data_IF_199502744047
#
_entry.id   IF_199502744047
#
_cell.length_a   1.000
_cell.length_b   1.000
_cell.length_c   1.000
_cell.angle_alpha   90.00
_cell.angle_beta   90.00
_cell.angle_gamma   90.00
#
_symmetry.space_group_name_H-M   'P 1'
#
loop_
_entity.id
_entity.type
_entity.pdbx_description
1 polymer ?
#
# COMPACT_ATOMS: atom_id res chain seq x y z
N UNK A 1 6.75 -0.38 -4.48
CA UNK A 1 5.63 0.28 -3.71
C UNK A 1 5.65 0.33 -2.39
N UNK A 2 5.44 1.15 -1.70
CA UNK A 2 5.77 0.72 -0.24
C UNK A 2 4.53 0.03 0.38
N UNK A 3 5.04 -1.55 0.95
CA UNK A 3 4.28 -2.53 1.06
C UNK A 3 4.51 -3.44 2.35
N UNK A 4 5.91 -2.77 3.49
CA UNK A 4 6.09 -2.82 4.27
C UNK A 4 7.29 -1.91 5.25
N UNK A 5 6.64 -1.06 5.94
CA UNK A 5 7.29 -0.51 7.12
C UNK A 5 7.45 -0.79 8.32
N UNK A 6 8.24 -0.01 9.18
CA UNK A 6 8.59 -0.44 10.40
C UNK A 6 8.73 0.98 11.53
N UNK A 7 7.75 0.79 12.33
CA UNK A 7 7.53 1.70 13.96
C UNK A 7 8.22 0.77 15.19
N UNK A 8 9.32 0.97 15.52
CA UNK A 8 10.43 0.37 16.47
C UNK A 8 10.32 1.25 17.54
N UNK A 9 10.02 2.36 17.43
CA UNK A 9 9.49 3.63 18.66
C UNK A 9 9.02 2.59 20.61
N UNK A 10 9.81 2.79 21.10
CA UNK A 10 10.04 1.66 21.89
C UNK A 10 8.52 1.51 22.85
N UNK A 11 8.14 2.57 23.16
CA UNK A 11 6.33 3.01 23.76
C UNK A 11 5.80 4.05 23.17
N UNK A 12 4.21 3.60 23.36
CA UNK A 12 3.42 4.99 22.67
C UNK A 12 3.66 6.45 23.11
N UNK A 13 4.50 6.45 24.70
CA UNK A 13 4.16 8.09 24.85
C UNK A 13 5.83 8.48 23.99
N UNK A 14 6.80 7.84 24.00
CA UNK A 14 7.73 8.32 23.09
C UNK A 14 7.09 8.59 21.54
N UNK A 15 6.38 7.87 21.02
CA UNK A 15 5.63 8.14 19.65
C UNK A 15 4.68 9.25 19.72
N UNK A 16 4.34 9.09 20.78
CA UNK A 16 3.50 10.63 20.87
C UNK A 16 4.54 12.05 21.08
N UNK A 17 5.34 11.79 22.16
CA UNK A 17 6.45 13.13 22.25
C UNK A 17 7.27 13.02 20.36
N UNK A 18 7.87 12.29 19.83
CA UNK A 18 8.47 12.04 18.38
C UNK A 18 7.20 12.86 17.41
N UNK A 19 6.39 13.01 17.58
CA UNK A 19 5.00 13.64 16.89
C UNK A 19 4.25 14.89 17.04
N UNK A 20 4.92 15.41 18.53
CA UNK A 20 5.00 16.38 18.73
C UNK A 20 3.16 16.74 18.85
N UNK A 21 2.44 15.51 19.11
CA UNK A 21 0.68 15.43 19.73
C UNK A 21 0.52 16.49 20.69
N UNK A 22 0.00 17.58 20.00
CA UNK A 22 -0.09 18.78 20.68
C UNK A 22 -2.07 18.75 20.69
N UNK A 23 -2.27 19.46 21.94
CA UNK A 23 -4.12 19.81 21.69
C UNK A 23 -4.19 21.25 21.90
N UNK A 24 -4.79 22.21 21.13
CA UNK A 24 -5.13 23.28 21.45
C UNK A 24 -6.47 23.47 22.71
N UNK A 25 -6.58 24.45 22.95
CA UNK A 25 -7.23 24.88 24.57
C UNK A 25 -8.83 24.63 24.14
N UNK A 26 -9.38 23.74 23.70
CA UNK A 26 -10.83 23.86 23.48
C UNK A 26 -11.34 23.43 24.48
N UNK A 27 -12.58 24.89 24.89
CA UNK A 27 -13.29 25.50 25.16
C UNK A 27 -13.90 23.92 26.27
N UNK A 28 -14.26 23.82 27.33
CA UNK A 28 -14.72 22.59 27.79
C UNK A 28 -14.24 21.40 28.12
N UNK A 29 -13.90 21.55 29.51
CA UNK A 29 -13.11 20.88 30.61
C UNK A 29 -13.56 19.42 30.81
N UNK A 30 -13.10 19.00 30.04
CA UNK A 30 -13.25 16.84 29.97
C UNK A 30 -11.98 15.98 30.23
N UNK A 31 -12.25 15.28 30.82
CA UNK A 31 -11.63 14.53 31.86
C UNK A 31 -10.13 14.83 31.41
N UNK A 32 -8.92 14.40 32.71
CA UNK A 32 -7.38 13.91 31.71
C UNK A 32 -6.83 13.04 31.22
N UNK A 33 -7.44 11.37 30.80
CA UNK A 33 -7.68 10.77 30.49
C UNK A 33 -7.80 11.22 28.68
N UNK A 34 -8.52 12.47 28.08
CA UNK A 34 -8.12 12.65 26.91
C UNK A 34 -7.33 13.89 26.76
N UNK A 35 -6.38 13.78 27.94
CA UNK A 35 -5.27 14.95 27.69
C UNK A 35 -4.58 14.42 27.07
N UNK A 36 -4.14 13.04 26.39
CA UNK A 36 -2.98 12.75 25.68
C UNK A 36 -3.04 12.95 24.06
N UNK A 37 -4.26 13.79 23.64
CA UNK A 37 -4.31 13.52 22.48
C UNK A 37 -4.09 12.26 21.71
N UNK A 38 -4.26 11.10 21.82
CA UNK A 38 -3.97 9.99 22.21
C UNK A 38 -5.52 8.73 22.20
N UNK A 39 -6.07 8.25 21.19
CA UNK A 39 -7.23 7.50 21.20
C UNK A 39 -6.56 5.83 22.40
N UNK A 40 -7.17 5.93 23.66
CA UNK A 40 -7.11 5.02 24.33
C UNK A 40 -6.64 3.42 23.81
N UNK A 41 -7.41 3.28 22.46
CA UNK A 41 -7.43 1.93 21.79
C UNK A 41 -5.86 1.90 21.24
N UNK A 42 -5.60 3.21 20.09
CA UNK A 42 -4.18 2.94 19.96
C UNK A 42 -3.18 3.01 21.25
N UNK A 43 -3.31 3.58 22.31
CA UNK A 43 -2.38 3.19 23.14
C UNK A 43 -2.25 1.39 23.51
N UNK A 44 -3.17 1.13 23.44
CA UNK A 44 -3.67 -0.32 24.06
C UNK A 44 -3.06 -1.12 22.98
N UNK A 45 -3.16 -0.76 21.46
CA UNK A 45 -2.94 -1.79 20.46
C UNK A 45 -1.64 -1.36 19.94
N UNK A 46 -0.73 -0.41 20.83
CA UNK A 46 0.01 -0.01 20.42
C UNK A 46 1.29 -1.41 20.69
N UNK A 47 2.70 -1.68 20.09
CA UNK A 47 4.04 -2.41 20.18
C UNK A 47 4.86 -2.00 19.02
N UNK A 48 6.20 -1.97 19.59
CA UNK A 48 7.41 -1.80 18.70
C UNK A 48 6.95 -3.14 17.68
N UNK A 49 6.35 -2.63 15.91
CA UNK A 49 6.81 -3.64 15.00
C UNK A 49 8.08 -2.92 13.96
N UNK A 50 8.26 -4.57 13.65
CA UNK A 50 9.47 -4.33 12.41
C UNK A 50 9.25 -4.74 11.28
N UNK A 51 8.30 -5.18 10.82
CA UNK A 51 7.21 -5.70 9.84
C UNK A 51 5.91 -5.42 9.24
N UNK A 52 5.48 -4.33 9.69
CA UNK A 52 4.30 -4.10 9.15
C UNK A 52 3.66 -3.76 7.66
N UNK A 53 2.87 -4.78 7.77
CA UNK A 53 2.23 -4.89 6.30
C UNK A 53 0.88 -4.73 6.16
N UNK A 54 0.51 -4.50 4.91
CA UNK A 54 -1.49 -4.61 4.47
C UNK A 54 -2.11 -5.21 5.60
N UNK A 55 -3.21 -4.72 6.31
CA UNK A 55 -4.50 -5.80 6.72
C UNK A 55 -3.71 -5.61 8.11
N UNK A 56 -2.78 -5.03 8.45
CA UNK A 56 -2.68 -4.95 9.87
C UNK A 56 -3.07 -3.65 10.65
N UNK A 57 -3.53 -3.60 11.72
CA UNK A 57 -3.85 -2.07 12.69
C UNK A 57 -2.46 -1.55 12.81
N UNK A 58 -2.25 -0.15 12.80
CA UNK A 58 -1.36 1.09 12.64
C UNK A 58 -2.01 2.24 13.30
N UNK A 59 -1.08 3.02 14.57
CA UNK A 59 -1.78 3.82 14.65
C UNK A 59 -1.02 5.40 13.71
N UNK A 60 -2.61 6.18 13.37
CA UNK A 60 -1.82 7.38 12.49
C UNK A 60 -2.55 8.63 13.28
N UNK A 61 -1.92 9.57 12.78
CA UNK A 61 -2.35 10.74 13.61
C UNK A 61 -2.83 11.30 12.33
N UNK A 62 -4.10 12.06 13.19
CA UNK A 62 -4.72 13.10 11.89
C UNK A 62 -5.56 14.22 12.95
N UNK A 63 -5.68 15.19 12.30
CA UNK A 63 -6.52 16.53 12.89
C UNK A 63 -7.89 15.96 13.70
N UNK A 64 -8.07 16.31 14.99
CA UNK A 64 -9.49 16.70 15.71
C UNK A 64 -9.58 17.74 16.05
N UNK A 65 -10.87 18.03 16.72
CA UNK A 65 -11.25 19.05 16.84
C UNK A 65 -10.20 20.07 18.07
N UNK A 66 -9.62 20.93 18.04
CA UNK A 66 -8.77 21.28 19.05
C UNK A 66 -7.40 20.59 18.84
N UNK A 67 -6.98 20.04 18.03
CA UNK A 67 -6.07 19.30 18.14
C UNK A 67 -5.31 18.61 17.04
N UNK A 68 -4.63 17.23 17.33
CA UNK A 68 -3.94 16.12 16.89
C UNK A 68 -4.33 14.96 17.41
N UNK A 69 -4.33 14.21 17.07
CA UNK A 69 -5.03 12.85 17.56
C UNK A 69 -4.23 11.63 16.89
N UNK A 70 -3.43 10.56 18.00
CA UNK A 70 -3.35 9.42 17.12
C UNK A 70 -4.78 8.22 17.28
N UNK A 71 -4.70 7.32 15.95
CA UNK A 71 -5.82 7.24 16.41
C UNK A 71 -5.73 5.19 15.57
N UNK A 72 -6.11 4.03 16.31
CA UNK A 72 -5.74 2.85 15.39
C UNK A 72 -6.59 3.13 14.19
N UNK A 73 -6.05 2.97 12.89
CA UNK A 73 -6.85 2.21 11.43
C UNK A 73 -5.76 0.79 11.04
N UNK A 74 -6.80 0.59 10.09
CA UNK A 74 -6.39 -0.82 9.38
C UNK A 74 -5.87 -0.40 7.96
N UNK A 75 -4.87 -0.56 7.57
CA UNK A 75 -4.37 -0.26 6.12
C UNK A 75 -4.40 -0.92 5.58
N UNK A 76 -5.38 -0.49 4.28
CA UNK A 76 -5.53 -0.87 2.98
C UNK A 76 -7.02 -0.57 2.91
N UNK A 77 -7.22 -0.37 1.97
CA UNK A 77 -9.32 0.74 1.61
C UNK A 77 -9.75 -0.80 0.83
N UNK A 78 -10.81 -0.49 0.81
CA UNK A 78 -11.57 -1.52 0.26
C UNK A 78 -11.69 -1.14 -1.38
N UNK A 79 -11.29 -2.00 -2.33
CA UNK A 79 -11.55 -1.86 -4.23
C UNK A 79 -12.62 -2.18 -4.18
N UNK A 80 -12.95 -1.81 -5.27
CA UNK A 80 -14.05 -2.91 -6.07
C UNK A 80 -13.71 -3.29 -7.32
N UNK A 81 -13.32 -3.97 -7.83
CA UNK A 81 -13.53 -4.55 -8.92
C UNK A 81 -14.73 -5.08 -9.72
N UNK A 82 -15.26 -3.84 -10.86
CA UNK A 82 -16.08 -4.41 -11.89
C UNK A 82 -15.84 -5.64 -12.17
N UNK A 83 -16.70 -6.62 -12.51
CA UNK A 83 -16.61 -7.69 -13.39
C UNK A 83 -16.61 -8.98 -12.60
N UNK A 84 -17.52 -9.80 -11.84
CA UNK A 84 -17.37 -11.62 -12.17
C UNK A 84 -17.36 -12.93 -11.46
N UNK A 85 -16.39 -11.81 -10.58
CA UNK A 85 -15.76 -12.72 -9.28
C UNK A 85 -15.54 -11.93 -7.72
N UNK A 86 -16.25 -12.63 -6.84
CA UNK A 86 -16.74 -12.01 -5.39
C UNK A 86 -15.22 -11.50 -4.59
N UNK A 87 -14.11 -10.81 -5.08
CA UNK A 87 -13.14 -10.30 -4.50
C UNK A 87 -13.05 -9.34 -3.97
N UNK A 88 -13.07 -8.50 -3.14
CA UNK A 88 -12.59 -7.54 -2.57
C UNK A 88 -11.48 -6.58 -2.36
N UNK A 89 -10.48 -6.29 -4.18
CA UNK A 89 -9.20 -6.00 -3.71
C UNK A 89 -8.73 -5.09 -2.79
N UNK A 90 -7.59 -5.37 -2.29
CA UNK A 90 -6.81 -4.44 -1.08
C UNK A 90 -5.77 -3.48 -1.72
N UNK A 91 -6.54 -2.06 -1.28
CA UNK A 91 -5.93 -1.38 -2.04
C UNK A 91 -5.10 -0.29 -1.05
N UNK A 92 -3.80 -0.79 -0.61
CA UNK A 92 -2.76 -0.25 0.58
C UNK A 92 -2.05 0.94 -0.05
N UNK A 93 -2.15 1.54 -1.16
CA UNK A 93 -1.11 2.58 -1.76
C UNK A 93 -2.30 3.38 -2.92
N UNK A 94 -1.97 5.00 -2.77
CA UNK A 94 -2.53 5.93 -3.63
C UNK A 94 -1.43 5.78 -4.55
N UNK A 95 -1.28 6.12 -5.66
CA UNK A 95 -0.38 7.32 -6.16
C UNK A 95 -0.68 8.89 -6.56
N UNK A 96 -0.24 9.45 -5.67
CA UNK A 96 -0.01 10.62 -5.30
C UNK A 96 -1.18 11.64 -6.78
N UNK A 97 -0.47 11.49 -7.87
CA UNK A 97 -0.76 12.13 -8.97
C UNK A 97 -2.12 12.05 -9.63
N UNK A 98 -2.80 10.80 -8.56
CA UNK A 98 -4.54 10.69 -9.16
C UNK A 98 -5.04 10.76 -8.09
N UNK A 99 -4.52 10.98 -6.81
CA UNK A 99 -5.14 10.48 -5.42
C UNK A 99 -6.61 11.80 -5.14
N UNK A 100 -5.93 13.10 -6.10
CA UNK A 100 -6.90 14.22 -5.56
C UNK A 100 -8.56 13.75 -7.01
N UNK A 101 -8.11 13.43 -7.91
CA UNK A 101 -9.11 12.91 -8.85
C UNK A 101 -10.04 11.76 -8.99
N UNK A 102 -9.54 10.64 -8.63
CA UNK A 102 -9.79 9.48 -8.80
C UNK A 102 -10.87 8.85 -7.63
N UNK A 103 -12.20 8.68 -8.12
CA UNK A 103 -13.45 8.28 -7.05
C UNK A 103 -13.06 7.76 -6.00
N UNK A 104 -12.50 6.54 -5.75
CA UNK A 104 -11.76 5.97 -4.50
C UNK A 104 -11.40 7.05 -3.55
N UNK A 105 -10.12 7.57 -4.01
CA UNK A 105 -9.47 8.65 -2.98
C UNK A 105 -9.77 10.09 -2.41
N UNK A 106 -10.62 10.56 -3.87
CA UNK A 106 -10.74 11.72 -3.48
C UNK A 106 -11.75 12.82 -2.85
N UNK A 107 -12.47 11.93 -2.13
CA UNK A 107 -13.31 12.36 -0.72
C UNK A 107 -12.48 12.07 0.42
N UNK A 108 -11.44 11.60 0.82
CA UNK A 108 -10.52 11.04 1.60
C UNK A 108 -9.73 11.88 1.44
N UNK A 109 -8.62 12.34 0.07
CA UNK A 109 -7.73 13.75 0.26
C UNK A 109 -8.39 14.69 0.03
N UNK A 110 -9.81 15.41 0.03
CA UNK A 110 -10.19 16.39 0.39
C UNK A 110 -10.54 16.74 2.00
N UNK A 111 -10.92 15.46 2.80
CA UNK A 111 -11.23 15.82 4.21
C UNK A 111 -10.51 14.73 5.22
N UNK A 112 -9.64 13.76 4.35
CA UNK A 112 -9.08 12.91 5.75
C UNK A 112 -7.86 12.33 4.94
N UNK A 113 -7.04 13.82 5.46
CA UNK A 113 -5.31 13.24 5.52
C UNK A 113 -5.17 12.69 6.84
N UNK A 114 -4.05 12.12 6.81
CA UNK A 114 -3.20 11.54 8.20
C UNK A 114 -1.88 11.84 7.97
N UNK A 115 -1.08 11.59 8.96
CA UNK A 115 0.16 11.21 8.86
C UNK A 115 0.42 9.81 9.37
N UNK A 116 0.82 9.21 8.27
CA UNK A 116 1.38 7.41 8.93
C UNK A 116 2.84 7.76 9.64
N UNK A 117 2.98 7.22 10.61
CA UNK A 117 4.06 7.53 11.30
C UNK A 117 5.42 5.98 11.02
N UNK A 118 6.48 6.48 10.66
CA UNK A 118 7.73 5.19 10.68
C UNK A 118 8.85 5.28 10.77
N UNK A 119 9.71 4.65 11.23
CA UNK A 119 11.37 5.27 11.42
C UNK A 119 12.36 3.96 10.26
N UNK A 120 11.03 3.83 9.12
CA UNK A 120 12.02 2.89 8.18
C UNK A 120 10.58 2.43 7.07
N UNK A 121 10.85 2.11 5.97
CA UNK A 121 10.11 1.46 4.97
C UNK A 121 11.14 0.10 4.33
N UNK A 122 10.12 -0.68 3.68
CA UNK A 122 11.30 -1.86 3.18
C UNK A 122 10.81 -1.47 1.75
N UNK A 123 11.84 -1.80 0.54
CA UNK A 123 11.49 -1.87 -0.67
C UNK A 123 12.41 -2.74 -1.39
N UNK A 124 12.34 -4.21 -2.17
CA UNK A 124 12.40 -4.78 -3.21
C UNK A 124 12.94 -4.42 -4.27
N UNK A 125 14.13 -5.06 -4.28
CA UNK A 125 14.98 -5.05 -5.68
C UNK A 125 15.02 -6.63 -6.60
N UNK A 126 15.69 -7.04 -7.48
CA UNK A 126 15.90 -7.95 -8.05
C UNK A 126 14.59 -8.95 -8.53
N UNK A 127 14.39 -9.94 -8.78
CA UNK A 127 13.37 -10.96 -9.56
C UNK A 127 12.39 -11.67 -8.57
N UNK A 128 11.40 -12.09 -8.95
CA UNK A 128 10.34 -12.60 -8.31
C UNK A 128 10.97 -13.61 -7.72
N UNK A 129 11.25 -13.90 -6.43
CA UNK A 129 11.59 -15.32 -5.93
C UNK A 129 13.39 -15.27 -5.34
N UNK A 130 13.79 -14.21 -5.26
CA UNK A 130 15.48 -13.69 -5.09
C UNK A 130 15.16 -11.95 -4.78
N UNK A 131 14.04 -11.70 -4.87
CA UNK A 131 14.23 -10.74 -4.08
C UNK A 131 15.04 -10.04 -3.00
N UNK A 132 15.89 -8.77 -3.18
CA UNK A 132 16.64 -8.24 -1.39
C UNK A 132 16.31 -7.12 -1.42
N UNK A 133 15.42 -7.31 0.23
CA UNK A 133 15.33 -6.26 1.05
C UNK A 133 16.08 -5.14 1.15
N UNK A 134 15.67 -4.09 0.95
CA UNK A 134 16.35 -2.78 1.47
C UNK A 134 15.43 -2.12 2.34
N UNK A 135 16.01 -1.33 3.35
CA UNK A 135 15.33 -0.75 4.48
C UNK A 135 15.74 0.48 4.41
N UNK A 136 14.90 1.56 3.93
CA UNK A 136 15.44 2.94 3.97
C UNK A 136 14.91 3.74 5.54
N UNK A 137 16.15 4.63 5.92
CA UNK A 137 15.24 5.61 7.28
C UNK A 137 15.42 6.68 7.09
N UNK A 138 14.94 7.24 7.68
CA UNK A 138 15.60 8.78 8.03
C UNK A 138 17.18 9.01 8.05
N UNK A 139 17.85 9.87 6.98
CA UNK A 139 19.35 9.90 7.63
C UNK A 139 19.84 10.39 8.92
N UNK A 140 18.87 11.53 8.95
CA UNK A 140 19.01 12.58 10.74
C UNK A 140 18.48 11.89 11.70
N UNK A 141 17.63 10.37 11.44
CA UNK A 141 17.33 9.82 12.41
C UNK A 141 15.74 10.68 12.37
N UNK A 142 15.09 9.93 14.08
CA UNK A 142 13.98 10.70 14.23
C UNK A 142 12.35 9.19 13.22
N UNK A 143 11.89 10.14 13.44
CA UNK A 143 10.42 9.35 12.64
C UNK A 143 10.27 9.98 10.78
N UNK A 144 10.17 9.11 9.91
CA UNK A 144 9.23 9.41 8.71
C UNK A 144 8.12 9.77 9.06
N UNK A 145 7.29 10.70 8.08
CA UNK A 145 5.81 11.29 8.29
C UNK A 145 5.06 10.65 6.75
N UNK A 146 5.16 9.74 6.75
CA UNK A 146 4.68 9.32 5.43
C UNK A 146 2.83 9.80 5.32
N UNK A 147 2.61 10.65 4.12
CA UNK A 147 1.19 11.32 4.12
C UNK A 147 0.34 10.11 3.88
N UNK A 148 -0.74 10.11 3.91
CA UNK A 148 -1.74 8.97 4.06
C UNK A 148 -2.84 9.50 4.21
N UNK A 149 -4.17 8.72 3.63
CA UNK A 149 -5.50 9.11 3.49
C UNK A 149 -6.27 7.86 4.05
N UNK A 150 -7.05 8.61 4.98
CA UNK A 150 -8.43 7.80 5.78
C UNK A 150 -9.61 7.74 5.77
N UNK A 151 -10.36 6.55 6.03
CA UNK A 151 -12.23 6.71 6.17
C UNK A 151 -12.30 5.56 6.94
N UNK A 152 -12.98 6.05 7.53
CA UNK A 152 -14.32 5.40 8.12
C UNK A 152 -14.95 3.82 7.50
N UNK A 153 -14.65 2.70 7.71
CA UNK A 153 -15.54 1.64 7.40
C UNK A 153 -16.04 0.66 8.19
N UNK A 154 -17.50 0.94 7.60
CA UNK A 154 -17.70 -0.46 8.62
C UNK A 154 -17.95 -2.05 8.24
N UNK A 155 -17.41 -2.71 9.14
CA UNK A 155 -17.12 -4.26 9.10
C UNK A 155 -18.70 -4.52 9.00
N UNK A 156 -19.01 -5.75 8.06
CA UNK A 156 -20.27 -5.93 7.30
C UNK A 156 -21.00 -7.27 8.16
N UNK A 157 -19.59 -7.21 9.36
CA UNK A 157 -20.05 -9.29 10.13
C UNK A 157 -20.62 -8.45 11.55
N UNK A 158 -19.66 -6.93 11.97
CA UNK A 158 -19.97 -6.93 13.60
C UNK A 158 -20.65 -5.47 13.47
N UNK A 159 -20.86 -4.95 12.17
CA UNK A 159 -21.21 -3.40 12.12
C UNK A 159 -20.49 -2.38 12.94
N UNK A 160 -19.00 -2.91 13.04
CA UNK A 160 -18.24 -1.71 14.19
C UNK A 160 -17.63 -0.87 12.69
N UNK A 161 -17.34 0.04 13.33
CA UNK A 161 -17.00 1.18 11.99
C UNK A 161 -15.36 1.26 12.82
N UNK A 162 -14.89 0.99 11.91
CA UNK A 162 -13.13 1.25 12.57
C UNK A 162 -12.46 2.29 11.55
N UNK A 163 -11.23 2.96 11.18
CA UNK A 163 -10.82 3.41 10.24
C UNK A 163 -9.68 2.92 9.45
N UNK A 164 -9.96 3.15 8.45
CA UNK A 164 -8.89 2.34 7.49
C UNK A 164 -8.14 3.53 6.90
N UNK A 165 -6.56 3.08 6.18
CA UNK A 165 -5.83 4.26 5.99
C UNK A 165 -4.95 3.89 4.56
N UNK A 166 -4.48 4.56 4.25
CA UNK A 166 -3.36 4.00 2.49
C UNK A 166 -2.41 5.24 2.88
N UNK A 167 -1.32 4.60 2.18
CA UNK A 167 -0.01 5.87 2.02
C UNK A 167 -0.35 6.24 0.60
N UNK A 168 0.18 7.55 0.06
CA UNK A 168 0.52 7.90 -0.47
C UNK A 168 2.02 7.77 -1.15
N UNK A 169 2.22 7.14 -2.44
CA UNK A 169 3.21 7.29 -2.92
C UNK A 169 3.69 8.27 -4.57
N UNK A 170 4.67 8.51 -4.49
CA UNK A 170 5.13 9.14 -5.18
C UNK A 170 6.37 8.26 -6.38
N UNK A 171 7.17 9.59 -7.03
CA UNK A 171 8.30 8.65 -7.70
C UNK A 171 9.17 8.67 -6.93
N UNK A 172 10.30 7.99 -6.99
CA UNK A 172 11.15 7.31 -6.09
C UNK A 172 12.30 9.07 -6.36
N UNK A 173 12.62 9.54 -4.95
CA UNK A 173 13.93 10.10 -4.63
C UNK A 173 15.45 9.34 -5.48
N UNK A 174 16.28 9.77 -5.49
CA UNK A 174 17.95 9.87 -5.98
C UNK A 174 18.29 8.78 -4.97
N UNK A 175 17.98 8.83 -3.70
CA UNK A 175 17.71 7.76 -2.51
C UNK A 175 17.57 6.02 -3.07
N UNK A 176 15.95 6.58 -3.13
CA UNK A 176 15.38 5.16 -3.58
C UNK A 176 15.85 4.48 -5.17
N UNK A 177 15.80 5.24 -5.88
CA UNK A 177 15.71 4.79 -7.42
C UNK A 177 16.47 3.93 -7.90
N UNK A 178 17.77 3.37 -7.09
CA UNK A 178 18.21 2.21 -7.33
C UNK A 178 17.59 1.37 -6.87
N UNK A 179 16.54 0.74 -6.15
CA UNK A 179 15.82 -0.16 -5.67
C UNK A 179 14.45 -0.43 -6.47
N UNK A 180 13.29 0.70 -6.29
CA UNK A 180 12.55 0.82 -6.67
C UNK A 180 12.04 2.32 -7.51
N UNK A 181 11.41 2.68 -8.30
CA UNK A 181 10.71 3.35 -8.79
C UNK A 181 9.65 4.05 -8.31
N UNK A 182 9.33 3.89 -7.14
CA UNK A 182 8.32 4.79 -6.48
C UNK A 182 8.71 5.03 -5.21
N UNK A 183 8.50 5.50 -4.24
CA UNK A 183 8.77 5.86 -2.46
C UNK A 183 7.35 6.27 -2.06
N UNK A 184 7.07 5.80 -0.65
CA UNK A 184 5.82 6.89 0.21
C UNK A 184 6.44 8.40 -0.30
N UNK A 185 5.16 9.37 -0.01
CA UNK A 185 5.34 10.38 -0.06
C UNK A 185 5.63 11.19 1.80
N UNK A 186 7.13 11.61 2.13
CA UNK A 186 7.32 11.60 3.11
C UNK A 186 7.11 13.38 3.27
N UNK A 187 6.74 14.09 4.15
CA UNK A 187 6.24 15.36 4.63
C UNK A 187 7.56 15.97 5.98
N UNK A 188 8.11 17.15 5.83
CA UNK A 188 8.53 17.82 6.37
C UNK A 188 8.08 17.59 7.65
N UNK A 189 8.91 18.05 9.03
CA UNK A 189 8.04 18.66 10.14
C UNK A 189 6.84 19.74 9.97
N UNK A 190 7.35 21.00 9.52
CA UNK A 190 6.80 22.07 9.06
C UNK A 190 5.61 21.73 8.16
N UNK A 191 5.41 20.93 7.39
CA UNK A 191 4.60 20.56 6.58
C UNK A 191 3.09 19.86 6.45
N UNK A 192 3.57 19.61 8.38
CA UNK A 192 2.22 18.52 8.77
C UNK A 192 0.99 19.50 9.00
N UNK A 193 1.21 20.90 9.50
CA UNK A 193 -0.24 21.81 9.65
C UNK A 193 -0.97 21.78 8.28
N UNK A 194 -0.19 21.95 6.86
CA UNK A 194 -0.92 22.36 6.04
C UNK A 194 -1.53 20.71 5.50
N UNK A 195 -0.72 19.46 5.65
CA UNK A 195 -0.94 18.51 5.60
C UNK A 195 -2.22 17.95 5.93
N UNK A 196 -1.95 18.05 7.09
CA UNK A 196 -3.27 17.76 8.29
C UNK A 196 -4.82 18.59 8.10
N UNK A 197 -4.18 20.12 7.22
CA UNK A 197 -5.90 20.98 6.82
C UNK A 197 -5.38 21.95 8.42
N UNK A 198 -4.75 22.03 9.16
CA UNK A 198 -5.01 22.76 10.17
C UNK A 198 -4.50 24.17 10.18
N UNK A 199 -4.18 24.50 9.31
CA UNK A 199 -4.02 25.85 9.15
C UNK A 199 -5.25 27.03 8.13
N UNK A 200 -6.28 25.64 8.48
CA UNK A 200 -7.47 26.03 7.39
C UNK A 200 -7.59 25.64 5.95
N UNK A 201 -6.57 25.00 5.72
CA UNK A 201 -6.72 23.78 4.91
C UNK A 201 -7.58 23.84 3.96
N UNK A 202 -7.99 24.72 2.77
CA UNK A 202 -8.15 25.12 1.29
C UNK A 202 -7.51 25.01 0.49
N UNK A 203 -5.99 25.51 0.98
CA UNK A 203 -5.17 25.73 -0.33
C UNK A 203 -4.78 24.14 -1.17
N UNK A 204 -5.07 23.90 -1.64
CA UNK A 204 -5.06 22.73 -2.79
C UNK A 204 -3.80 22.66 -3.42
N UNK A 205 -3.13 24.34 -4.12
CA UNK A 205 -2.23 24.10 -4.62
C UNK A 205 -1.13 24.02 -3.76
N UNK A 206 -0.86 24.53 -2.37
CA UNK A 206 0.11 24.31 -1.16
C UNK A 206 -0.10 22.63 -0.98
N UNK A 207 -1.19 22.18 -0.68
CA UNK A 207 -0.92 20.73 0.14
C UNK A 207 -0.56 20.09 -1.71
N UNK A 208 -0.89 20.35 -2.95
CA UNK A 208 -0.32 19.55 -4.23
C UNK A 208 1.04 19.51 -4.19
N UNK A 209 1.85 20.48 -3.56
CA UNK A 209 3.40 20.97 -3.64
C UNK A 209 3.53 20.19 -2.64
N UNK A 210 3.35 19.20 -1.79
CA UNK A 210 3.62 18.77 -0.82
C UNK A 210 3.80 17.24 -1.12
N UNK A 211 3.27 16.77 -2.19
CA UNK A 211 3.13 15.63 -3.52
C UNK A 211 4.41 14.89 -3.68
N UNK A 212 5.12 15.50 -3.40
CA UNK A 212 6.85 15.16 -4.44
C UNK A 212 8.49 14.33 -3.68
N UNK A 213 9.25 13.44 -4.56
CA UNK A 213 9.60 12.58 -3.68
C UNK A 213 10.49 13.42 -3.05
N UNK A 214 11.34 12.71 -2.19
CA UNK A 214 12.05 13.62 -0.78
C UNK A 214 13.24 14.14 -1.45
N UNK A 215 13.79 15.10 -1.03
CA UNK A 215 15.33 15.52 -1.75
C UNK A 215 16.18 14.29 -1.18
N UNK A 216 17.34 14.31 -2.29
CA UNK A 216 19.05 13.67 -2.08
C UNK A 216 19.27 13.72 -0.90
N UNK A 217 19.71 12.39 0.16
CA UNK A 217 20.16 12.64 1.39
C UNK A 217 19.11 12.59 2.59
N UNK A 218 17.67 12.58 2.34
CA UNK A 218 16.85 12.58 3.00
C UNK A 218 17.17 10.96 3.77
N UNK A 219 17.07 10.01 3.29
CA UNK A 219 16.64 8.72 3.39
C UNK A 219 18.40 7.92 3.22
N UNK A 220 18.59 7.03 4.83
CA UNK A 220 20.04 5.90 4.54
C UNK A 220 19.59 4.65 3.70
N UNK A 221 20.38 4.12 3.25
CA UNK A 221 19.58 2.93 2.50
C UNK A 221 20.62 1.22 3.37
N UNK A 222 19.64 0.22 3.94
CA UNK A 222 20.46 -0.68 4.56
C UNK A 222 20.21 -1.86 3.99
N UNK A 223 20.92 -2.90 3.40
CA UNK A 223 20.16 -3.90 2.57
C UNK A 223 20.07 -4.99 4.14
N UNK A 224 19.12 -5.63 4.21
CA UNK A 224 19.05 -6.45 5.31
C UNK A 224 18.58 -8.10 4.70
N UNK A 225 18.16 -8.67 6.04
CA UNK A 225 18.26 -10.26 5.76
C UNK A 225 16.74 -10.43 4.65
N UNK A 226 16.60 -11.28 3.84
CA UNK A 226 15.10 -11.96 3.37
C UNK A 226 14.40 -12.47 4.05
N UNK A 227 14.91 -12.86 5.48
CA UNK A 227 13.71 -13.38 6.44
C UNK A 227 12.51 -12.16 6.54
N UNK A 228 13.11 -10.72 6.41
CA UNK A 228 11.59 -9.97 6.84
C UNK A 228 10.46 -10.19 5.23
N UNK A 229 11.08 -10.98 4.11
CA UNK A 229 9.85 -11.26 3.23
C UNK A 229 8.30 -12.23 4.21
N UNK A 230 9.10 -12.63 5.06
CA UNK A 230 7.66 -13.51 5.40
C UNK A 230 7.12 -12.44 6.78
N UNK A 231 6.05 -12.22 6.46
CA UNK A 231 5.08 -11.11 7.58
C UNK A 231 4.70 -11.92 8.99
N UNK A 232 5.01 -13.11 9.07
CA UNK A 232 5.57 -13.87 10.49
C UNK A 232 6.72 -13.40 11.38
N UNK A 233 7.98 -13.04 10.61
CA UNK A 233 8.84 -12.72 11.25
C UNK A 233 9.15 -10.65 11.60
N UNK A 234 8.91 -10.42 12.88
CA UNK A 234 8.56 -9.24 12.96
C UNK A 234 9.30 -8.81 14.14
N UNK A 235 11.09 -8.97 14.34
CA UNK A 235 11.88 -8.97 15.72
C UNK A 235 12.57 -8.20 14.94
N UNK A 236 13.90 -6.91 15.89
CA UNK A 236 14.99 -6.38 15.77
C UNK A 236 16.20 -6.73 15.28
N UNK A 237 16.13 -8.01 14.64
CA UNK A 237 17.22 -8.50 13.50
C UNK A 237 16.67 -8.31 12.40
N UNK A 238 15.34 -8.19 11.87
CA UNK A 238 14.97 -7.76 10.56
C UNK A 238 15.99 -6.55 9.76
N UNK A 239 16.16 -5.46 11.10
CA UNK A 239 16.81 -4.33 10.96
C UNK A 239 18.46 -4.72 11.04
N UNK A 240 19.33 -5.55 11.32
CA UNK A 240 20.41 -5.60 10.88
C UNK A 240 21.10 -5.70 9.60
N UNK A 241 21.89 -5.11 9.48
CA UNK A 241 22.84 -5.12 7.50
C UNK A 241 22.86 -6.73 7.66
N UNK A 242 22.68 -6.52 6.29
CA UNK A 242 23.35 -8.22 5.89
C UNK A 242 24.41 -8.20 5.77
N UNK A 243 25.25 -9.31 6.18
CA UNK A 243 26.67 -9.45 6.13
C UNK A 243 27.25 -9.02 4.57
N UNK A 244 28.66 -8.22 4.04
CA UNK A 244 29.00 -8.54 2.46
C UNK A 244 28.73 -10.05 2.16
N UNK A 245 29.18 -10.99 2.93
CA UNK A 245 29.36 -12.55 2.49
C UNK A 245 28.39 -13.20 2.07
N UNK A 246 26.72 -12.71 2.97
CA UNK A 246 25.84 -13.77 2.27
C UNK A 246 25.18 -13.03 1.10
N UNK A 247 25.97 -11.72 0.11
CA UNK A 247 25.22 -10.97 -0.82
C UNK A 247 25.14 -11.85 -2.08
N UNK A 248 26.29 -13.24 -2.04
CA UNK A 248 26.62 -13.77 -3.12
C UNK A 248 25.11 -14.72 -3.07
N UNK A 249 24.77 -15.11 -4.55
CA UNK A 249 23.69 -15.95 -4.83
C UNK A 249 24.01 -17.38 -4.72
N UNK A 250 23.82 -17.90 -3.05
CA UNK A 250 23.41 -19.74 -3.07
C UNK A 250 23.41 -20.24 -4.16
N UNK A 251 24.11 -21.33 -4.79
CA UNK A 251 23.84 -21.57 -6.13
C UNK A 251 22.82 -23.04 -5.67
N UNK A 252 21.87 -22.57 -6.27
CA UNK A 252 20.18 -23.36 -6.62
C UNK A 252 20.68 -24.59 -6.36
N UNK A 253 20.35 -25.42 -5.50
CA UNK A 253 20.51 -27.04 -5.47
C UNK A 253 19.69 -27.34 -5.93
N UNK A 254 19.60 -27.98 -7.34
CA UNK A 254 18.87 -28.41 -8.26
C UNK A 254 17.92 -29.69 -8.22
N UNK A 255 17.32 -30.14 -7.50
CA UNK A 255 16.49 -31.28 -7.71
C UNK A 255 16.44 -32.06 -8.75
N UNK A 256 17.00 -33.04 -9.55
CA UNK A 256 17.36 -33.44 -10.63
C UNK A 256 15.81 -33.77 -10.91
N UNK A 257 15.04 -34.08 -11.76
CA UNK A 257 13.98 -34.89 -12.53
C UNK A 257 14.47 -36.23 -13.21
N UNK A 258 14.11 -36.83 -13.01
CA UNK A 258 14.86 -38.20 -13.73
C UNK A 258 13.72 -37.95 -14.98
N UNK A 259 14.61 -38.72 -16.23
CA UNK A 259 14.51 -38.52 -17.79
C UNK A 259 13.02 -39.17 -17.65
N UNK A 260 11.62 -39.56 -18.37
CA UNK A 260 10.98 -40.20 -18.86
C UNK A 260 11.38 -40.45 -20.40
N UNK A 261 12.37 -41.98 -20.58
CA UNK A 261 12.46 -42.62 -21.55
C UNK A 261 11.23 -42.96 -22.71
N UNK A 262 11.29 -42.75 -24.19
CA UNK A 262 9.85 -42.93 -24.43
C UNK A 262 10.67 -44.32 -25.63
N UNK A 263 9.93 -45.12 -26.38
CA UNK A 263 10.56 -46.55 -26.86
C UNK A 263 9.65 -46.19 -28.41
N UNK A 264 10.05 -46.66 -29.50
CA UNK A 264 9.85 -46.28 -30.45
C UNK A 264 8.60 -46.57 -31.82
N UNK A 265 8.08 -46.38 -32.36
CA UNK A 265 6.67 -46.15 -32.96
C UNK A 265 7.12 -47.35 -34.63
N UNK A 266 5.91 -48.49 -34.83
CA UNK A 266 6.31 -49.44 -35.82
C UNK A 266 5.43 -48.59 -36.90
N UNK A 267 5.65 -49.03 -38.48
CA UNK A 267 5.20 -48.14 -39.41
C UNK A 267 4.39 -49.27 -40.45
N UNK A 268 3.08 -48.14 -41.42
CA UNK A 268 3.01 -48.07 -42.77
C UNK A 268 2.01 -49.20 -43.46
N UNK A 269 1.56 -49.14 -44.49
CA UNK A 269 0.88 -48.20 -45.14
C UNK A 269 -0.02 -47.59 -46.15
N UNK A 270 -0.40 -46.17 -46.72
CA UNK A 270 -0.78 -45.79 -47.93
C UNK A 270 -1.71 -46.34 -48.40
N UNK A 271 -2.73 -45.21 -48.63
CA UNK A 271 -3.54 -44.71 -50.27
C UNK A 271 -4.35 -44.33 -49.80
N UNK A 272 -4.48 -42.75 -50.79
CA UNK A 272 -4.00 -42.25 -52.08
C UNK A 272 -5.29 -41.64 -52.27
N UNK A 273 -5.40 -40.09 -53.31
CA UNK A 273 -6.63 -39.57 -53.29
C UNK A 273 -6.32 -38.17 -53.50
N UNK A 274 -6.69 -37.37 -54.70
CA UNK A 274 -6.22 -36.25 -55.64
C UNK A 274 -7.21 -35.34 -55.32
N UNK A 275 -7.20 -33.97 -54.90
CA UNK A 275 -7.78 -32.47 -54.99
C UNK A 275 -9.30 -32.30 -55.65
N UNK A 276 -9.83 -31.26 -56.03
CA UNK A 276 -9.43 -29.96 -55.28
C UNK A 276 -10.41 -28.56 -54.98
N UNK A 277 -10.45 -27.69 -54.38
CA UNK A 277 -10.67 -26.48 -55.04
C UNK A 277 -11.98 -25.84 -54.13
N UNK A 278 -12.38 -24.51 -53.93
CA UNK A 278 -13.21 -23.46 -53.79
C UNK A 278 -14.43 -23.62 -53.37
N UNK A 279 -15.47 -23.08 -53.19
CA UNK A 279 -15.23 -21.55 -52.97
C UNK A 279 -16.71 -20.85 -52.03
N UNK A 280 -17.16 -20.05 -51.77
CA UNK A 280 -18.22 -19.50 -51.60
C UNK A 280 -19.71 -19.67 -52.20
N UNK A 281 -20.81 -19.60 -51.20
CA UNK A 281 -22.01 -18.57 -51.47
C UNK A 281 -23.81 -19.43 -51.95
N UNK A 282 -24.75 -18.55 -50.99
CA UNK A 282 -26.13 -18.71 -51.52
C UNK A 282 -26.77 -19.57 -51.40
N UNK A 283 -27.88 -19.55 -50.32
CA UNK A 283 -29.22 -19.62 -50.86
C UNK A 283 -30.38 -19.85 -50.09
N UNK A 284 -31.61 -19.13 -49.90
CA UNK A 284 -33.18 -19.30 -50.00
C UNK A 284 -33.29 -19.59 -48.12
N UNK A 285 -35.00 -19.14 -48.00
CA UNK A 285 -35.25 -19.39 -46.75
C UNK A 285 -36.21 -19.93 -47.01
N UNK A 286 -37.65 -20.38 -46.13
CA UNK A 286 -38.72 -19.14 -46.50
C UNK A 286 -39.56 -17.70 -45.47
N UNK A 287 -40.30 -17.76 -46.01
CA UNK A 287 -40.92 -15.79 -45.67
C UNK A 287 -42.21 -16.43 -44.97
N UNK A 288 -42.58 -15.36 -44.10
CA UNK A 288 -44.02 -14.86 -43.48
C UNK A 288 -45.56 -14.91 -43.61
N UNK A 289 -46.54 -14.81 -43.01
CA UNK A 289 -47.35 -13.61 -43.36
C UNK A 289 -47.95 -13.19 -42.09
N UNK A 290 -47.85 -12.31 -41.59
CA UNK A 290 -48.69 -10.80 -41.22
C UNK A 290 -49.75 -11.00 -40.55
N UNK A 291 -50.29 -9.89 -39.28
CA UNK A 291 -50.29 -8.89 -39.96
C UNK A 291 -50.60 -7.93 -38.73
N UNK A 292 -50.68 -6.42 -39.09
CA UNK A 292 -50.82 -5.13 -37.94
C UNK A 292 -52.67 -5.50 -37.49
N UNK A 293 -52.95 -4.90 -36.55
CA UNK A 293 -53.02 -3.31 -36.09
C UNK A 293 -53.88 -3.50 -34.61
N UNK A 294 -53.45 -1.93 -33.90
CA UNK A 294 -54.41 -1.19 -33.79
C UNK A 294 -54.17 -0.27 -32.29
N UNK A 295 -54.02 1.09 -32.14
CA UNK A 295 -54.60 1.97 -31.25
C UNK A 295 -55.63 1.47 -29.70
N UNK A 296 -55.27 2.02 -28.84
CA UNK A 296 -55.84 2.81 -27.93
C UNK A 296 -54.84 3.44 -27.23
#
# INVERSE_FOLDING_TARGET
MCARFTLAVPDFAALVAMLEVSFGAGAGGRPLARALGADPRAAALYRPRYNIAPSTVHPVLRAEDGGRALAPALWGFAGRFGGGGAGTSLLANARAESARTKPTFRGAFAARRCIVPADGFYEWSGPKGARRPTWFRPAAGGLLRMAGLYQPAKDPETGQVDLRFIVLTTAASPDVAPVHDRMPVLLAPGDVELWLGEDGGEDVERVEALLRPAPPGTLAARAVSPRVNSVVHDDPALLEELAAEAAAPEKAASKAAAPRTAAPRAAAPKAGGTLPLFDLDAGAGPTVPSGRTSRR
#
